data_IF_214930967597
#
_entry.id   IF_214930967597
#
_cell.length_a   1.000
_cell.length_b   1.000
_cell.length_c   1.000
_cell.angle_alpha   90.00
_cell.angle_beta   90.00
_cell.angle_gamma   90.00
#
_symmetry.space_group_name_H-M   'P 1'
#
loop_
_entity.id
_entity.type
_entity.pdbx_description
1 polymer ?
#
# COMPACT_ATOMS: atom_id res chain seq x y z
N UNK A 1 22.16 -42.43 -8.84
CA UNK A 1 21.65 -41.73 -7.82
C UNK A 1 22.16 -40.25 -7.73
N UNK A 2 23.58 -39.62 -7.85
CA UNK A 2 23.90 -38.13 -7.93
C UNK A 2 22.78 -37.11 -8.52
N UNK A 3 22.62 -37.69 -10.04
CA UNK A 3 21.66 -37.27 -10.88
C UNK A 3 20.34 -37.02 -10.79
N UNK A 4 19.54 -38.16 -9.68
CA UNK A 4 18.30 -37.45 -9.77
C UNK A 4 18.08 -36.65 -8.33
N UNK A 5 18.84 -36.62 -7.91
CA UNK A 5 19.14 -35.77 -6.42
C UNK A 5 18.82 -33.81 -6.84
N UNK A 6 19.93 -33.72 -8.12
CA UNK A 6 19.59 -32.84 -8.65
C UNK A 6 19.21 -32.51 -9.10
N UNK A 7 18.17 -33.06 -9.64
CA UNK A 7 16.83 -32.71 -10.62
C UNK A 7 15.63 -32.72 -9.76
N UNK A 8 15.55 -33.69 -8.65
CA UNK A 8 14.34 -33.19 -7.31
C UNK A 8 14.63 -31.69 -6.91
N UNK A 9 16.20 -31.16 -6.69
CA UNK A 9 16.10 -29.92 -5.99
C UNK A 9 15.83 -28.86 -7.05
N UNK A 10 15.88 -29.30 -8.31
CA UNK A 10 15.61 -28.12 -9.19
C UNK A 10 14.38 -27.66 -9.24
N UNK A 11 13.45 -29.13 -9.49
CA UNK A 11 12.40 -29.42 -9.82
C UNK A 11 11.46 -28.73 -8.76
N UNK A 12 11.97 -29.06 -7.26
CA UNK A 12 11.55 -28.49 -6.46
C UNK A 12 11.75 -26.88 -5.93
N UNK A 13 12.82 -26.62 -5.97
CA UNK A 13 13.28 -25.17 -5.75
C UNK A 13 12.46 -24.13 -6.99
N UNK A 14 12.17 -24.71 -8.51
CA UNK A 14 11.49 -23.76 -8.95
C UNK A 14 9.61 -23.62 -8.93
N UNK A 15 9.14 -24.95 -8.21
CA UNK A 15 8.20 -24.66 -8.13
C UNK A 15 7.82 -24.25 -6.79
N UNK A 16 8.38 -24.06 -5.51
CA UNK A 16 8.21 -23.00 -4.71
C UNK A 16 8.69 -21.58 -5.10
N UNK A 17 9.67 -21.20 -5.82
CA UNK A 17 9.99 -20.12 -6.16
C UNK A 17 8.94 -19.32 -6.83
N UNK A 18 8.00 -19.92 -7.88
CA UNK A 18 7.30 -19.30 -8.82
C UNK A 18 5.76 -19.24 -7.94
N UNK A 19 5.71 -19.17 -6.37
CA UNK A 19 4.81 -18.47 -5.23
C UNK A 19 5.29 -17.51 -4.55
N UNK A 20 6.50 -17.53 -4.60
CA UNK A 20 7.22 -16.13 -4.08
C UNK A 20 7.43 -15.05 -4.31
N UNK A 21 7.99 -15.64 -5.94
CA UNK A 21 8.89 -14.25 -6.93
C UNK A 21 7.65 -13.51 -7.30
N UNK A 22 7.70 -12.34 -7.30
CA UNK A 22 6.64 -11.22 -7.62
C UNK A 22 6.92 -10.85 -9.61
N UNK A 23 7.26 -11.77 -9.92
CA UNK A 23 7.67 -11.92 -11.36
C UNK A 23 6.74 -10.31 -12.26
N UNK A 24 5.53 -10.94 -12.05
CA UNK A 24 4.35 -10.39 -12.62
C UNK A 24 4.45 -8.48 -12.14
N UNK A 25 4.99 -8.01 -10.86
CA UNK A 25 5.37 -6.58 -10.74
C UNK A 25 6.63 -6.36 -11.49
N UNK A 26 7.83 -7.32 -11.89
CA UNK A 26 9.14 -6.83 -12.85
C UNK A 26 8.21 -6.65 -14.18
N UNK A 27 7.43 -7.06 -14.87
CA UNK A 27 6.88 -6.59 -15.82
C UNK A 27 5.88 -5.80 -16.23
N UNK A 28 5.52 -5.44 -14.82
CA UNK A 28 4.29 -3.64 -14.70
C UNK A 28 4.56 -3.08 -15.66
N UNK A 29 3.97 -2.05 -16.57
CA UNK A 29 3.69 -1.29 -16.96
C UNK A 29 4.30 -0.04 -16.33
N UNK A 30 3.97 0.15 -15.08
CA UNK A 30 4.30 1.50 -14.39
C UNK A 30 5.20 1.01 -13.17
N UNK A 31 6.19 1.38 -12.31
CA UNK A 31 6.21 1.05 -11.24
C UNK A 31 7.08 2.08 -10.64
N UNK A 32 7.30 2.07 -8.96
CA UNK A 32 8.52 2.64 -8.27
C UNK A 32 8.91 2.17 -7.65
N UNK A 33 10.45 2.44 -7.24
CA UNK A 33 11.72 2.27 -6.29
C UNK A 33 10.70 2.22 -4.88
N UNK A 34 11.69 1.66 -4.49
CA UNK A 34 11.52 2.05 -2.57
C UNK A 34 11.95 3.00 -2.15
N UNK A 35 11.06 3.77 -1.59
CA UNK A 35 10.98 4.83 -1.05
C UNK A 35 10.65 6.26 -2.43
N UNK A 36 10.59 5.48 -3.77
CA UNK A 36 10.10 6.35 -4.60
C UNK A 36 8.51 6.80 -4.86
N UNK A 37 8.08 7.95 -5.04
CA UNK A 37 6.99 8.08 -5.47
C UNK A 37 6.61 8.87 -7.09
N UNK A 38 5.51 8.51 -7.50
CA UNK A 38 5.54 9.20 -9.15
C UNK A 38 4.17 9.20 -9.36
N UNK A 39 3.95 10.58 -9.94
CA UNK A 39 2.46 10.82 -10.71
C UNK A 39 2.96 10.58 -11.96
N UNK A 40 1.32 10.08 -12.26
CA UNK A 40 1.08 10.02 -13.75
C UNK A 40 -0.33 10.28 -14.03
N UNK A 41 -0.45 10.99 -15.40
CA UNK A 41 -1.43 11.22 -15.95
C UNK A 41 -2.02 9.93 -17.10
N UNK A 42 -3.35 9.33 -16.84
CA UNK A 42 -3.71 8.30 -17.73
C UNK A 42 -4.33 9.05 -19.23
N UNK A 43 -4.78 8.40 -20.32
CA UNK A 43 -5.42 9.28 -21.56
C UNK A 43 -7.07 9.01 -21.27
N UNK A 44 -7.48 8.65 -19.79
CA UNK A 44 -8.81 9.21 -19.96
C UNK A 44 -8.83 10.72 -19.00
N UNK A 45 -7.64 11.11 -18.39
CA UNK A 45 -7.48 12.39 -17.21
C UNK A 45 -7.31 11.83 -15.98
N UNK A 46 -7.68 10.63 -15.55
CA UNK A 46 -7.67 10.07 -14.31
C UNK A 46 -5.99 9.99 -13.61
N UNK A 47 -5.87 10.94 -12.67
CA UNK A 47 -4.61 10.77 -12.24
C UNK A 47 -4.23 9.65 -11.02
N UNK A 48 -3.00 9.34 -11.07
CA UNK A 48 -2.27 8.28 -10.29
C UNK A 48 -0.98 8.33 -9.55
N UNK A 49 -1.05 8.60 -8.53
CA UNK A 49 -0.19 8.32 -7.29
C UNK A 49 0.16 6.93 -7.04
N UNK A 50 1.63 6.72 -7.76
CA UNK A 50 2.26 5.63 -7.06
C UNK A 50 2.70 6.07 -6.18
N UNK A 51 3.02 5.24 -4.70
CA UNK A 51 3.52 5.22 -3.57
C UNK A 51 5.13 3.90 -3.53
N UNK A 52 5.78 4.49 -2.65
CA UNK A 52 7.01 3.11 -2.66
C UNK A 52 6.55 2.23 -2.95
N UNK A 53 7.80 1.24 -3.70
CA UNK A 53 7.42 0.05 -3.78
C UNK A 53 6.40 -0.02 -4.25
N UNK A 54 5.69 0.25 -5.20
CA UNK A 54 4.02 0.16 -6.21
C UNK A 54 4.52 -0.81 -7.71
N UNK A 55 3.92 -0.92 -7.93
CA UNK A 55 3.72 -1.75 -9.34
C UNK A 55 1.75 -1.92 -9.50
N UNK A 56 1.88 -1.39 -11.37
CA UNK A 56 0.80 -1.43 -11.76
C UNK A 56 0.46 -1.73 -13.18
N UNK A 57 -0.22 -2.42 -13.76
CA UNK A 57 -0.51 -2.47 -15.14
C UNK A 57 -2.00 -1.48 -15.71
N UNK A 58 -1.75 -1.17 -16.59
CA UNK A 58 -2.84 -0.28 -17.43
C UNK A 58 -3.69 -1.56 -19.09
N UNK A 59 -4.70 -1.09 -18.59
CA UNK A 59 -5.72 -1.90 -19.67
C UNK A 59 -6.69 -1.15 -19.46
N UNK A 60 -6.84 -0.60 -21.04
CA UNK A 60 -7.89 0.20 -21.37
C UNK A 60 -8.19 -0.38 -22.71
N UNK A 61 -9.72 -0.97 -22.75
CA UNK A 61 -10.43 -1.60 -23.56
C UNK A 61 -11.47 -0.64 -23.65
N UNK A 62 -12.49 -1.27 -25.24
CA UNK A 62 -13.53 -0.17 -25.38
C UNK A 62 -14.71 -0.54 -24.41
N UNK A 63 -14.95 -1.52 -23.72
CA UNK A 63 -15.75 -1.29 -22.40
C UNK A 63 -15.47 -0.52 -21.17
N UNK A 64 -14.03 -0.82 -20.56
CA UNK A 64 -13.46 -0.41 -19.46
C UNK A 64 -12.67 0.52 -19.59
N UNK A 65 -11.96 1.11 -18.38
CA UNK A 65 -10.54 1.80 -17.69
C UNK A 65 -10.06 1.29 -16.64
N UNK A 66 -8.94 -0.04 -17.10
CA UNK A 66 -8.66 -0.87 -15.89
C UNK A 66 -7.03 -0.56 -15.45
N UNK A 67 -6.82 -0.60 -14.38
CA UNK A 67 -5.81 0.06 -13.31
C UNK A 67 -5.53 -1.75 -12.61
N UNK A 68 -4.70 -2.08 -12.66
CA UNK A 68 -4.79 -3.23 -12.17
C UNK A 68 -3.74 -2.89 -10.80
N UNK A 69 -3.66 -2.99 -9.47
CA UNK A 69 -2.83 -2.78 -8.08
C UNK A 69 -1.98 -4.35 -8.26
N UNK A 70 -0.79 -4.77 -8.73
CA UNK A 70 0.05 -5.70 -8.37
C UNK A 70 0.43 -5.97 -7.11
N UNK A 71 1.34 -4.85 -6.39
CA UNK A 71 1.80 -4.21 -5.23
C UNK A 71 1.45 -2.88 -4.88
N UNK A 72 1.41 -2.85 -3.82
CA UNK A 72 2.27 -1.11 -3.09
C UNK A 72 0.53 -0.78 -2.81
N UNK A 73 1.04 0.91 -2.98
CA UNK A 73 -0.25 1.64 -2.73
C UNK A 73 -0.61 2.54 -3.87
N UNK A 74 -1.35 3.42 -4.07
CA UNK A 74 -1.83 4.18 -5.19
C UNK A 74 -2.75 5.33 -4.91
N UNK A 75 -3.20 6.63 -5.07
CA UNK A 75 -3.56 7.34 -5.28
C UNK A 75 -4.54 7.54 -5.75
N UNK A 76 -5.69 7.53 -6.25
CA UNK A 76 -6.38 8.08 -7.75
C UNK A 76 -7.56 8.83 -7.87
N UNK A 77 -6.92 9.77 -8.47
CA UNK A 77 -8.36 10.94 -9.11
C UNK A 77 -8.92 10.90 -10.21
N UNK A 78 -10.18 10.30 -10.25
CA UNK A 78 -10.80 9.69 -11.43
C UNK A 78 -11.16 10.76 -12.26
N UNK A 79 -10.46 10.75 -14.02
CA UNK A 79 -11.10 11.20 -14.90
C UNK A 79 -12.84 11.05 -15.31
N UNK A 80 -12.79 12.17 -16.39
CA UNK A 80 -14.32 11.86 -16.82
C UNK A 80 -14.27 10.72 -17.94
N UNK A 81 -13.37 10.47 -18.69
CA UNK A 81 -12.96 10.06 -20.09
C UNK A 81 -13.79 11.18 -20.73
N UNK A 82 -13.60 11.75 -21.27
CA UNK A 82 -14.23 12.85 -22.17
C UNK A 82 -14.08 12.68 -22.99
N UNK A 83 -13.51 12.19 -24.12
CA UNK A 83 -13.14 11.46 -25.17
C UNK A 83 -14.08 10.63 -26.07
N UNK A 84 -14.86 9.99 -25.06
CA UNK A 84 -16.18 9.59 -25.44
C UNK A 84 -17.51 9.71 -25.37
N UNK A 85 -18.44 9.72 -25.90
CA UNK A 85 -20.01 9.84 -25.57
C UNK A 85 -20.42 9.12 -24.58
N UNK A 86 -20.10 7.97 -24.50
CA UNK A 86 -20.23 7.39 -23.03
C UNK A 86 -19.24 6.67 -22.31
N UNK A 87 -18.89 7.22 -21.03
CA UNK A 87 -17.08 7.10 -20.72
C UNK A 87 -17.69 5.68 -20.13
N UNK A 88 -16.50 5.11 -20.33
CA UNK A 88 -16.10 3.61 -19.72
C UNK A 88 -16.01 3.94 -17.95
N UNK A 89 -16.57 2.72 -17.83
CA UNK A 89 -16.44 2.39 -16.33
C UNK A 89 -14.79 2.32 -15.84
N UNK A 90 -14.34 3.26 -14.86
CA UNK A 90 -12.84 2.75 -14.23
C UNK A 90 -13.10 1.77 -12.76
N UNK A 91 -11.67 0.87 -13.19
CA UNK A 91 -11.90 -0.06 -12.44
C UNK A 91 -10.70 -0.79 -12.22
N UNK A 92 -10.30 -0.96 -10.44
CA UNK A 92 -9.24 -0.80 -10.26
C UNK A 92 -8.94 -2.22 -9.62
N UNK A 93 -8.48 -2.85 -9.96
CA UNK A 93 -8.20 -4.39 -10.23
C UNK A 93 -7.28 -4.94 -8.79
N UNK A 94 -7.36 -5.33 -8.08
CA UNK A 94 -6.53 -5.96 -6.95
C UNK A 94 -6.23 -7.29 -6.87
N UNK A 95 -5.45 -8.26 -5.88
CA UNK A 95 -5.47 -9.30 -5.77
C UNK A 95 -6.57 -9.63 -5.07
N UNK A 96 -7.43 -9.29 -4.58
CA UNK A 96 -8.95 -9.79 -3.37
C UNK A 96 -9.83 -9.02 -4.46
N UNK A 97 -10.15 -8.20 -5.10
CA UNK A 97 -10.96 -8.38 -6.12
C UNK A 97 -11.08 -6.44 -6.77
N UNK A 98 -12.39 -5.98 -6.94
CA UNK A 98 -12.43 -4.79 -8.04
C UNK A 98 -12.45 -3.72 -6.94
N UNK A 99 -12.14 -2.23 -6.84
CA UNK A 99 -12.31 -1.17 -6.83
C UNK A 99 -13.41 -0.25 -8.40
N UNK A 100 -14.41 -0.18 -7.72
CA UNK A 100 -14.94 0.76 -8.73
C UNK A 100 -15.62 2.20 -8.15
N UNK A 101 -15.11 3.40 -8.73
CA UNK A 101 -15.03 4.62 -8.13
C UNK A 101 -16.30 5.50 -8.93
N UNK A 102 -16.91 6.48 -8.44
CA UNK A 102 -18.32 6.68 -8.90
C UNK A 102 -17.54 7.91 -8.72
N UNK A 103 -16.98 8.89 -9.56
CA UNK A 103 -16.55 10.10 -9.53
C UNK A 103 -15.69 10.66 -8.24
N UNK A 104 -14.50 10.25 -7.69
CA UNK A 104 -13.86 10.04 -6.60
C UNK A 104 -12.55 10.00 -6.34
N UNK A 105 -12.05 10.53 -5.59
CA UNK A 105 -10.91 10.73 -5.02
C UNK A 105 -9.77 9.70 -3.86
N UNK A 106 -9.38 8.61 -4.57
CA UNK A 106 -8.94 7.73 -3.37
C UNK A 106 -8.01 6.43 -3.03
N UNK A 107 -7.39 5.88 -2.04
CA UNK A 107 -6.26 4.99 -1.96
C UNK A 107 -6.91 4.00 -1.90
N UNK A 108 -5.84 2.95 -2.67
CA UNK A 108 -6.09 1.45 -2.73
C UNK A 108 -4.01 1.25 -2.59
N UNK A 109 -4.13 0.31 -1.42
CA UNK A 109 -2.74 -0.36 -0.94
C UNK A 109 -3.52 -2.02 -0.31
N UNK A 110 -2.01 -2.62 -1.14
CA UNK A 110 -2.23 -3.83 -1.13
C UNK A 110 -1.87 -4.39 0.34
N UNK A 111 -2.21 -5.09 1.00
CA UNK A 111 -1.39 -5.84 2.36
C UNK A 111 -2.09 -7.19 2.21
N UNK A 112 -0.61 -7.96 1.96
CA UNK A 112 -0.99 -9.66 2.27
C UNK A 112 -2.06 -10.27 1.79
N UNK A 113 -3.13 -10.61 2.93
CA UNK A 113 -4.24 -10.90 2.77
C UNK A 113 -5.60 -9.88 2.62
N UNK A 114 -5.18 -8.63 2.39
CA UNK A 114 -6.66 -7.93 2.15
C UNK A 114 -6.08 -6.63 1.42
N UNK A 115 -6.60 -6.16 0.69
CA UNK A 115 -6.87 -4.58 0.10
C UNK A 115 -7.74 -3.40 1.18
N UNK A 116 -7.03 -2.53 1.39
CA UNK A 116 -7.37 -1.15 1.91
C UNK A 116 -7.60 -0.53 1.18
N UNK A 117 -8.69 0.19 1.47
CA UNK A 117 -9.20 1.14 0.24
C UNK A 117 -9.81 2.69 1.42
N UNK A 118 -9.14 3.67 0.72
CA UNK A 118 -9.71 5.07 1.94
C UNK A 118 -9.81 6.16 0.77
N UNK A 119 -11.25 6.62 0.94
CA UNK A 119 -12.25 7.59 0.22
C UNK A 119 -12.42 9.00 0.75
N UNK A 120 -11.20 9.63 -0.30
CA UNK A 120 -11.28 11.19 0.75
C UNK A 120 -12.63 11.89 -0.12
N UNK A 121 -13.17 11.84 -1.61
CA UNK A 121 -13.88 13.10 -2.22
C UNK A 121 -15.21 11.67 -2.77
N UNK A 122 -16.33 11.78 -3.12
CA UNK A 122 -17.22 10.79 -3.28
C UNK A 122 -17.23 9.67 -2.96
N UNK A 123 -17.08 8.58 -4.14
CA UNK A 123 -17.75 7.20 -3.27
C UNK A 123 -17.18 6.16 -3.90
N UNK A 124 -16.73 4.94 -3.54
CA UNK A 124 -16.20 3.52 -4.39
C UNK A 124 -17.35 2.36 -3.77
N UNK A 125 -17.35 1.42 -4.91
CA UNK A 125 -18.68 0.56 -4.91
C UNK A 125 -16.53 -1.32 -4.40
N UNK A 126 -16.87 -1.72 -4.07
CA UNK A 126 -16.05 -2.84 -3.39
C UNK A 126 -16.90 -3.97 -4.08
N UNK A 127 -15.92 -5.03 -4.98
CA UNK A 127 -16.80 -6.35 -5.27
C UNK A 127 -15.50 -6.92 -4.48
N UNK A 128 -15.45 -8.11 -3.38
CA UNK A 128 -14.88 -8.74 -3.35
C UNK A 128 -14.77 -10.14 -4.10
N UNK A 129 -13.61 -10.94 -4.66
CA UNK A 129 -13.31 -11.82 -5.92
C UNK A 129 -14.59 -12.39 -5.63
N UNK A 130 -14.85 -13.42 -4.52
CA UNK A 130 -15.85 -14.47 -3.99
C UNK A 130 -16.77 -13.95 -3.46
N UNK A 131 -17.09 -13.08 -3.16
CA UNK A 131 -18.14 -12.37 -2.64
C UNK A 131 -19.36 -12.53 -3.27
N UNK A 132 -20.35 -12.78 -3.13
CA UNK A 132 -21.65 -13.12 -3.73
C UNK A 132 -22.78 -11.70 -3.59
N UNK A 133 -23.69 -11.35 -4.05
CA UNK A 133 -24.41 -10.03 -3.88
C UNK A 133 -24.07 -8.86 -4.09
N UNK A 134 -24.77 -7.75 -3.31
CA UNK A 134 -24.03 -6.68 -3.62
C UNK A 134 -22.82 -5.86 -3.25
N UNK A 135 -22.62 -5.47 -3.75
CA UNK A 135 -21.11 -4.66 -3.83
C UNK A 135 -21.26 -3.63 -2.92
N UNK A 136 -20.84 -3.42 -1.52
CA UNK A 136 -20.92 -2.74 -0.46
C UNK A 136 -20.13 -0.98 -1.46
N UNK A 137 -20.54 0.23 -0.84
CA UNK A 137 -20.55 1.48 -1.16
C UNK A 137 -19.79 1.98 -0.08
N UNK A 138 -18.55 2.42 -0.12
CA UNK A 138 -17.45 3.32 0.77
C UNK A 138 -17.73 5.02 0.13
N UNK A 139 -18.38 5.44 1.34
CA UNK A 139 -18.15 6.90 1.10
C UNK A 139 -17.02 8.02 1.96
N UNK A 140 -17.21 9.08 0.77
CA UNK A 140 -16.05 9.84 1.73
C UNK A 140 -16.14 10.46 3.17
N UNK A 141 -14.88 10.23 3.49
CA UNK A 141 -13.89 10.14 4.95
C UNK A 141 -14.25 8.70 5.47
N UNK A 142 -14.27 7.94 4.94
CA UNK A 142 -14.21 6.63 5.16
C UNK A 142 -13.31 5.49 4.78
N UNK A 143 -12.72 4.73 5.26
CA UNK A 143 -12.15 3.43 4.32
C UNK A 143 -12.60 2.14 5.14
N UNK A 144 -12.24 0.89 4.54
CA UNK A 144 -12.73 -0.63 4.45
C UNK A 144 -11.38 -1.34 4.11
N UNK A 145 -11.00 -2.04 4.69
CA UNK A 145 -10.33 -3.37 4.34
C UNK A 145 -10.65 -4.77 3.61
N UNK A 146 -10.58 -4.98 2.54
CA UNK A 146 -11.69 -6.39 2.78
C UNK A 146 -10.55 -7.31 2.11
N UNK A 147 -11.36 -9.01 1.85
CA UNK A 147 -10.26 -9.86 1.49
C UNK A 147 -11.02 -10.30 0.41
N UNK A 148 -10.61 -11.28 -0.24
CA UNK A 148 -11.01 -12.21 -1.60
C UNK A 148 -12.61 -12.26 -1.11
N UNK A 149 -13.35 -12.81 -0.15
CA UNK A 149 -14.69 -13.10 0.73
C UNK A 149 -15.48 -12.17 1.14
N UNK A 150 -14.61 -11.10 1.75
CA UNK A 150 -15.90 -10.31 1.92
C UNK A 150 -15.24 -8.69 2.90
N UNK A 151 -15.99 -7.67 3.18
CA UNK A 151 -14.94 -6.58 3.58
C UNK A 151 -14.50 -7.63 5.02
N UNK A 152 -13.16 -6.83 5.88
CA UNK A 152 -12.81 -7.50 6.72
C UNK A 152 -13.14 -6.92 8.06
N UNK A 153 -14.33 -6.17 7.92
CA UNK A 153 -14.90 -5.47 9.24
C UNK A 153 -16.17 -4.48 8.49
N UNK A 154 -16.41 -3.34 9.86
CA UNK A 154 -17.47 -2.52 9.40
C UNK A 154 -16.34 -1.23 8.77
N UNK A 155 -16.93 -0.17 7.84
CA UNK A 155 -16.47 0.85 7.11
C UNK A 155 -15.64 1.18 8.67
N UNK A 156 -14.21 2.19 8.89
CA UNK A 156 -14.24 3.40 9.62
C UNK A 156 -13.66 4.41 9.06
N UNK A 157 -14.02 5.57 9.96
CA UNK A 157 -13.36 6.94 10.05
C UNK A 157 -12.47 7.14 9.35
N UNK A 158 -11.82 7.76 8.54
CA UNK A 158 -10.57 8.31 8.16
C UNK A 158 -9.63 9.49 9.26
N UNK A 159 -8.77 8.73 9.67
CA UNK A 159 -8.10 10.31 10.48
C UNK A 159 -7.75 11.34 9.38
N UNK A 160 -6.97 12.43 10.21
CA UNK A 160 -6.99 13.51 9.41
C UNK A 160 -5.23 13.51 8.53
N UNK A 161 -4.79 11.96 9.04
CA UNK A 161 -3.24 12.12 8.19
C UNK A 161 -3.04 11.03 6.83
N UNK A 162 -4.60 10.64 6.64
CA UNK A 162 -5.12 9.54 5.57
C UNK A 162 -4.53 10.51 4.49
N UNK A 163 -3.81 9.70 3.75
CA UNK A 163 -3.40 10.43 2.27
C UNK A 163 -2.40 11.33 2.51
N UNK A 164 -1.46 12.04 3.59
CA UNK A 164 -0.02 12.61 3.65
C UNK A 164 0.43 12.18 2.71
N UNK A 165 0.92 10.69 2.68
CA UNK A 165 2.19 10.81 1.76
C UNK A 165 2.29 10.75 0.50
N UNK A 166 0.85 11.08 0.05
CA UNK A 166 1.03 11.89 -1.58
C UNK A 166 2.04 13.04 -1.50
N UNK A 167 1.93 13.84 -0.57
CA UNK A 167 2.88 14.85 -0.57
C UNK A 167 4.18 14.74 0.32
N UNK A 168 4.71 13.27 0.46
CA UNK A 168 5.64 13.16 1.26
C UNK A 168 5.62 12.91 2.27
N UNK A 169 5.16 13.16 3.27
CA UNK A 169 5.07 13.03 4.65
C UNK A 169 4.19 12.10 5.44
N UNK A 170 4.39 12.02 6.70
CA UNK A 170 3.86 10.64 7.76
C UNK A 170 3.33 11.59 8.45
N UNK A 171 1.70 11.60 8.76
CA UNK A 171 1.33 12.05 9.85
C UNK A 171 1.26 11.20 10.95
N UNK A 172 1.39 11.85 12.01
CA UNK A 172 0.92 10.76 13.07
C UNK A 172 0.55 11.82 13.90
N UNK A 173 -0.82 11.12 14.79
CA UNK A 173 -1.67 12.09 15.39
C UNK A 173 -2.09 10.93 16.93
N UNK A 174 -1.50 10.83 17.78
CA UNK A 174 -1.44 9.65 18.63
C UNK A 174 -1.10 8.66 18.44
N UNK A 175 -0.69 8.12 17.39
CA UNK A 175 -0.34 6.77 16.84
C UNK A 175 1.00 5.70 17.97
N UNK A 176 0.52 4.85 17.73
CA UNK A 176 0.90 3.71 18.67
C UNK A 176 2.77 3.65 17.95
N UNK A 177 3.70 3.42 18.59
CA UNK A 177 5.17 3.89 18.03
C UNK A 177 5.37 2.48 17.35
N UNK A 178 5.10 1.16 17.41
CA UNK A 178 4.95 -0.07 16.68
C UNK A 178 4.45 0.41 15.20
N UNK A 179 3.05 1.40 14.88
CA UNK A 179 2.54 1.61 13.95
C UNK A 179 3.02 2.63 13.14
N UNK A 180 3.97 3.33 13.46
CA UNK A 180 4.38 4.33 13.14
C UNK A 180 5.80 3.41 12.80
N UNK A 181 6.74 2.99 13.14
CA UNK A 181 7.56 2.30 12.57
C UNK A 181 7.14 0.92 11.55
N UNK A 182 6.38 0.26 12.07
CA UNK A 182 5.62 -0.19 10.42
C UNK A 182 5.58 0.34 9.22
N UNK A 183 4.88 1.87 9.57
CA UNK A 183 4.74 3.04 8.23
C UNK A 183 6.09 3.05 7.55
N UNK A 184 7.02 3.36 8.83
CA UNK A 184 8.63 3.66 7.97
C UNK A 184 9.46 2.54 7.49
N UNK A 185 9.18 1.46 7.97
CA UNK A 185 9.57 0.34 7.34
C UNK A 185 9.58 -0.02 5.68
N UNK A 186 7.83 0.60 5.33
CA UNK A 186 7.85 0.37 3.65
C UNK A 186 8.98 1.42 3.13
N UNK A 187 9.84 2.10 3.44
CA UNK A 187 10.10 3.53 3.00
C UNK A 187 11.51 3.55 2.49
N UNK A 188 12.45 1.84 3.44
CA UNK A 188 13.81 2.08 3.63
C UNK A 188 13.84 0.31 3.18
N UNK A 189 15.24 0.55 2.66
CA UNK A 189 15.63 -1.08 3.11
C UNK A 189 16.06 -1.41 3.94
N UNK A 190 16.09 -2.91 3.90
CA UNK A 190 15.83 -3.78 5.25
C UNK A 190 14.78 -4.18 5.90
N UNK A 191 14.53 -3.76 7.65
CA UNK A 191 14.23 -3.93 8.61
C UNK A 191 14.09 -2.90 9.33
N UNK A 192 12.73 -2.26 9.84
CA UNK A 192 12.53 -1.48 11.40
C UNK A 192 12.15 -2.61 11.85
N UNK A 193 12.53 -2.58 13.59
CA UNK A 193 11.56 -3.51 14.39
C UNK A 193 11.17 -2.26 15.61
N UNK A 194 10.11 -2.57 16.29
CA UNK A 194 9.95 -2.08 17.43
C UNK A 194 10.23 -3.17 18.83
N UNK A 195 10.87 -2.87 19.82
CA UNK A 195 10.32 -3.79 20.90
C UNK A 195 8.96 -3.85 22.03
N UNK A 196 8.83 -4.94 22.13
CA UNK A 196 7.42 -5.05 23.22
C UNK A 196 7.27 -3.98 23.87
N UNK A 197 8.31 -3.67 25.09
CA UNK A 197 8.80 -2.83 26.16
C UNK A 197 8.16 -0.88 25.40
N UNK A 198 8.46 -0.44 23.94
CA UNK A 198 8.35 0.71 23.60
C UNK A 198 7.17 0.20 22.63
N UNK A 199 6.40 -0.88 22.26
CA UNK A 199 5.55 -0.81 21.46
C UNK A 199 4.35 0.18 21.31
N UNK A 200 3.74 0.10 22.88
CA UNK A 200 2.15 1.18 22.75
C UNK A 200 3.01 2.57 23.42
N UNK A 201 4.22 3.17 22.70
CA UNK A 201 4.67 4.45 23.13
C UNK A 201 3.42 5.54 22.23
N UNK A 202 3.21 6.75 22.71
CA UNK A 202 2.62 7.00 21.55
C UNK A 202 3.20 8.55 21.24
N UNK A 203 3.15 8.57 19.50
CA UNK A 203 3.82 9.70 18.83
C UNK A 203 2.66 10.66 18.43
N UNK A 204 3.53 11.97 18.50
CA UNK A 204 2.43 13.03 17.55
C UNK A 204 3.19 13.85 16.85
N UNK A 205 3.63 13.92 15.74
CA UNK A 205 4.34 14.75 14.78
C UNK A 205 4.02 14.61 13.18
N UNK A 206 4.93 15.42 12.35
CA UNK A 206 5.06 15.55 11.01
C UNK A 206 6.12 14.51 10.67
N UNK A 207 6.51 13.67 10.03
CA UNK A 207 7.85 13.20 9.47
C UNK A 207 7.94 13.57 7.63
N UNK A 208 8.98 13.76 7.16
CA UNK A 208 9.33 13.78 5.99
C UNK A 208 9.73 12.17 5.48
N UNK A 209 8.74 11.62 4.85
CA UNK A 209 9.22 10.02 4.21
C UNK A 209 10.30 9.78 3.37
N UNK A 210 11.26 11.06 2.97
CA UNK A 210 12.27 11.08 2.23
C UNK A 210 13.65 10.84 3.22
N UNK A 211 13.67 11.13 4.12
CA UNK A 211 14.35 10.59 5.11
C UNK A 211 14.27 9.79 6.30
N UNK A 212 14.28 8.81 6.43
CA UNK A 212 13.68 7.49 7.27
C UNK A 212 14.66 7.73 8.65
N UNK A 213 16.02 7.87 8.32
CA UNK A 213 16.66 7.32 8.97
C UNK A 213 16.99 9.19 10.05
N UNK A 214 16.50 10.05 9.39
CA UNK A 214 16.16 11.49 10.66
C UNK A 214 15.01 10.95 10.90
N UNK A 215 13.64 10.54 10.86
CA UNK A 215 12.70 10.10 11.72
C UNK A 215 13.10 9.07 12.79
N UNK A 216 14.03 8.72 12.72
CA UNK A 216 14.75 7.86 13.91
C UNK A 216 15.15 8.65 15.07
N UNK A 217 16.24 9.50 14.32
CA UNK A 217 17.27 10.20 15.46
C UNK A 217 15.75 11.41 16.28
N UNK A 218 14.74 11.72 15.25
CA UNK A 218 14.03 12.60 16.19
C UNK A 218 13.25 11.77 17.35
N UNK A 219 13.00 10.38 16.73
CA UNK A 219 12.01 9.58 17.74
C UNK A 219 12.90 9.33 19.10
N UNK A 220 14.58 9.18 18.81
CA UNK A 220 15.25 8.99 19.91
C UNK A 220 14.88 10.28 20.59
N UNK A 221 15.04 11.11 20.21
CA UNK A 221 15.25 12.97 20.91
C UNK A 221 13.89 13.12 21.67
N UNK A 222 12.92 12.69 20.93
CA UNK A 222 11.58 12.99 21.80
C UNK A 222 10.76 11.91 22.66
N UNK A 223 11.57 10.90 22.76
CA UNK A 223 11.23 9.38 23.50
C UNK A 223 12.00 9.05 24.26
N UNK A 224 11.76 8.30 25.42
CA UNK A 224 12.50 7.54 26.11
C UNK A 224 12.83 5.78 25.25
N UNK A 225 13.71 6.05 24.27
CA UNK A 225 13.95 5.16 22.82
C UNK A 225 15.54 5.34 22.77
N UNK A 226 15.80 4.38 22.23
CA UNK A 226 17.34 4.05 21.66
C UNK A 226 16.88 2.97 20.43
N UNK A 227 17.59 3.71 19.51
CA UNK A 227 17.81 3.37 18.22
C UNK A 227 19.14 2.14 17.79
N UNK A 228 18.90 1.17 17.72
CA UNK A 228 20.33 0.15 17.69
C UNK A 228 20.34 -0.57 16.44
N UNK A 229 21.36 -0.16 15.75
CA UNK A 229 21.67 -0.61 14.20
C UNK A 229 22.52 -2.17 14.74
N UNK A 230 22.26 -3.03 14.12
CA UNK A 230 22.46 -4.57 14.02
C UNK A 230 24.06 -4.10 12.59
N UNK A 231 22.92 -3.87 11.50
CA UNK A 231 23.40 -2.95 10.51
C UNK A 231 22.83 -1.48 9.83
N UNK A 232 23.00 -1.34 8.70
CA UNK A 232 22.34 -0.11 8.03
C UNK A 232 20.91 -0.34 7.58
N UNK A 233 20.66 -1.74 7.42
CA UNK A 233 19.25 -2.28 6.91
C UNK A 233 18.51 -3.01 7.89
N UNK A 234 19.20 -3.11 9.14
CA UNK A 234 17.97 -3.86 10.31
C UNK A 234 18.48 -2.83 11.57
N UNK A 235 17.46 -2.51 12.17
CA UNK A 235 17.15 -1.48 12.89
C UNK A 235 16.18 -2.14 14.04
N UNK A 236 16.33 -1.49 15.60
CA UNK A 236 15.58 -2.07 15.99
C UNK A 236 15.21 -0.84 17.40
N UNK A 237 14.17 -0.23 17.70
CA UNK A 237 13.76 0.52 18.62
C UNK A 237 13.66 -0.06 19.41
N UNK A 238 14.22 0.21 20.51
CA UNK A 238 14.54 -0.48 22.30
C UNK A 238 13.95 0.71 23.48
N UNK A 239 14.17 0.24 24.35
CA UNK A 239 13.84 1.41 25.43
C UNK A 239 15.32 1.73 25.57
N UNK A 240 15.09 3.37 26.08
CA UNK A 240 16.62 4.05 26.32
C UNK A 240 16.49 3.12 28.09
N UNK A 241 18.38 2.93 28.03
CA UNK A 241 18.69 2.51 28.80
C UNK A 241 19.21 3.88 29.81
N UNK A 242 19.03 3.84 30.83
CA UNK A 242 19.33 4.91 31.91
C UNK A 242 20.30 4.49 31.91
#
# INVERSE_FOLDING_TARGET
LKALAVLLFAGGGAWTGQAYLPWRAWGADVRTALGERRTITLADGTTVVLNTDTAIDIRFDDATRGVRLLRGEIMVTSGRDAARAVPRALVIATAHGDVRPVGTRFSVRERGDATRVDVFDGAVRIAPRRAVGRAPLITAGHGADFTRDALAGPPRVLGASAGAWVDGILVASNLRLADLLAEIDRYRPGRVRCDAAVANLRVSGTYPLDDTDRILDTLRETLPVDVEYLSRYWVTVVAARD
#
